data_IF_527994016328
#
_entry.id   IF_527994016328
#
_cell.length_a   1.000
_cell.length_b   1.000
_cell.length_c   1.000
_cell.angle_alpha   90.00
_cell.angle_beta   90.00
_cell.angle_gamma   90.00
#
_symmetry.space_group_name_H-M   'P 1'
#
loop_
_entity.id
_entity.type
_entity.pdbx_description
1 polymer ?
#
# COMPACT_ATOMS: atom_id res chain seq x y z
N UNK A 1 12.01 -3.92 20.80
CA UNK A 1 10.34 -3.44 20.43
C UNK A 1 9.74 -4.04 19.17
N UNK A 2 8.48 -4.45 20.01
CA UNK A 2 7.68 -5.44 18.95
C UNK A 2 6.44 -4.22 18.48
N UNK A 3 6.36 -4.81 17.03
CA UNK A 3 5.74 -3.53 16.34
C UNK A 3 4.05 -4.71 15.54
N UNK A 4 3.26 -4.56 15.94
CA UNK A 4 1.92 -5.66 15.35
C UNK A 4 1.20 -4.96 14.34
N UNK A 5 1.12 -5.74 13.26
CA UNK A 5 -0.19 -5.07 12.77
C UNK A 5 -1.44 -5.11 13.20
N UNK A 6 -2.33 -4.66 13.30
CA UNK A 6 -3.98 -5.21 13.89
C UNK A 6 -4.81 -5.18 12.15
N UNK A 7 -4.93 -6.54 11.96
CA UNK A 7 -6.29 -6.54 11.01
C UNK A 7 -7.02 -5.83 11.53
N UNK A 8 -7.43 -5.00 10.94
CA UNK A 8 -9.08 -4.34 11.08
C UNK A 8 -10.35 -4.49 10.23
N UNK A 9 -11.28 -4.80 10.70
CA UNK A 9 -12.38 -4.74 9.21
C UNK A 9 -12.38 -3.29 8.58
N UNK A 10 -12.09 -3.64 6.99
CA UNK A 10 -12.80 -2.17 6.39
C UNK A 10 -14.17 -1.53 6.52
N UNK A 11 -14.00 -0.47 7.18
CA UNK A 11 -15.05 0.41 7.26
C UNK A 11 -15.14 1.47 6.28
N UNK A 12 -16.28 1.84 5.99
CA UNK A 12 -16.66 2.89 4.72
C UNK A 12 -15.60 4.12 4.74
N UNK A 13 -15.40 4.32 5.66
CA UNK A 13 -14.24 5.55 6.16
C UNK A 13 -12.87 5.03 5.72
N UNK A 14 -12.68 3.84 5.78
CA UNK A 14 -11.35 3.39 4.90
C UNK A 14 -10.93 4.16 3.67
N UNK A 15 -9.62 4.39 3.62
CA UNK A 15 -9.60 4.42 1.77
C UNK A 15 -9.00 3.07 1.69
N UNK A 16 -10.09 2.64 0.06
CA UNK A 16 -10.31 1.68 0.02
C UNK A 16 -10.31 1.76 -2.24
N UNK A 17 -9.74 1.09 -2.89
CA UNK A 17 -9.34 1.26 -4.50
C UNK A 17 -10.68 -0.22 -4.58
N UNK A 18 -11.69 -0.61 -5.34
CA UNK A 18 -12.34 -1.07 -5.69
C UNK A 18 -11.12 -2.12 -6.13
N UNK A 19 -11.28 -3.30 -6.52
CA UNK A 19 -10.98 -4.79 -6.46
C UNK A 19 -10.55 -4.38 -8.43
N UNK A 20 -11.59 -4.13 -9.02
CA UNK A 20 -11.47 -3.94 -10.06
C UNK A 20 -9.84 -3.31 -11.20
N UNK A 21 -9.80 -1.85 -10.19
CA UNK A 21 -8.78 -1.06 -10.35
C UNK A 21 -7.41 -1.29 -9.55
N UNK A 22 -7.77 -2.20 -8.83
CA UNK A 22 -6.40 -2.84 -8.10
C UNK A 22 -5.23 -3.73 -8.99
N UNK A 23 -5.65 -4.32 -9.84
CA UNK A 23 -4.98 -5.23 -10.99
C UNK A 23 -3.70 -4.20 -11.70
N UNK A 24 -3.73 -2.73 -11.74
CA UNK A 24 -2.82 -2.22 -12.46
C UNK A 24 -2.01 -1.44 -11.21
N UNK A 25 -2.15 -1.29 -9.77
CA UNK A 25 -1.40 -0.90 -8.61
C UNK A 25 -0.31 -2.28 -8.87
N UNK A 26 -0.55 -3.70 -8.89
CA UNK A 26 -0.42 -4.77 -8.84
C UNK A 26 1.03 -4.99 -9.76
N UNK A 27 0.75 -4.87 -11.34
CA UNK A 27 1.20 -4.56 -12.13
C UNK A 27 1.98 -3.62 -12.16
N UNK A 28 2.15 -2.44 -11.79
CA UNK A 28 3.28 -1.24 -11.41
C UNK A 28 4.45 -1.96 -10.29
N UNK A 29 3.45 -2.75 -9.18
CA UNK A 29 4.28 -2.83 -8.30
C UNK A 29 5.21 -4.03 -8.62
N UNK A 30 4.84 -4.85 -9.08
CA UNK A 30 5.78 -5.88 -10.16
C UNK A 30 6.95 -5.24 -11.53
N UNK A 31 6.43 -4.11 -11.24
CA UNK A 31 7.39 -3.44 -12.29
C UNK A 31 6.79 -4.30 -14.28
N UNK A 32 5.70 -5.07 -13.69
CA UNK A 32 5.47 -5.15 -15.25
C UNK A 32 4.89 -4.04 -16.46
N UNK A 33 4.46 -2.58 -15.63
CA UNK A 33 4.29 -1.70 -16.75
C UNK A 33 4.74 -0.38 -15.83
N UNK A 34 4.35 0.48 -16.49
CA UNK A 34 5.55 1.45 -15.96
C UNK A 34 4.72 2.96 -15.31
N UNK A 35 3.72 2.58 -15.77
CA UNK A 35 2.51 4.40 -15.07
C UNK A 35 1.42 3.33 -15.22
N UNK A 36 0.26 4.05 -14.34
CA UNK A 36 -1.10 3.66 -14.14
C UNK A 36 -1.58 4.78 -15.27
N UNK A 37 -3.17 4.09 -15.64
CA UNK A 37 -3.92 5.12 -16.18
C UNK A 37 -4.78 6.02 -15.56
N UNK A 38 -4.75 5.86 -13.94
CA UNK A 38 -5.53 6.76 -13.08
C UNK A 38 -6.18 5.71 -12.29
N UNK A 39 -6.09 5.56 -11.19
CA UNK A 39 -6.44 4.24 -10.32
C UNK A 39 -7.48 5.66 -9.07
N UNK A 40 -9.01 5.30 -8.68
CA UNK A 40 -9.89 5.65 -7.86
C UNK A 40 -9.93 5.15 -6.74
N UNK A 41 -9.76 5.62 -5.70
CA UNK A 41 -10.19 5.57 -4.29
C UNK A 41 -11.48 6.08 -3.50
N UNK A 42 -12.14 5.29 -2.52
CA UNK A 42 -13.23 5.87 -1.68
C UNK A 42 -12.92 5.78 -0.22
N UNK A 43 -13.50 6.31 0.66
CA UNK A 43 -13.22 6.43 1.86
C UNK A 43 -12.71 8.00 2.19
N UNK A 44 -12.45 8.21 3.57
CA UNK A 44 -11.93 9.33 4.02
C UNK A 44 -10.39 8.93 5.07
N UNK A 45 -9.94 9.73 4.51
CA UNK A 45 -8.23 10.21 5.02
C UNK A 45 -7.78 9.89 6.54
N UNK A 46 -8.42 8.92 6.77
CA UNK A 46 -8.26 9.02 8.49
C UNK A 46 -7.20 7.50 8.83
N UNK A 47 -6.75 6.92 8.10
CA UNK A 47 -5.81 5.73 8.36
C UNK A 47 -4.70 5.66 7.55
N UNK A 48 -3.43 5.60 8.25
CA UNK A 48 -2.10 5.69 7.68
C UNK A 48 -1.97 3.86 6.17
N UNK A 49 -3.38 3.16 6.57
CA UNK A 49 -3.10 2.27 5.77
C UNK A 49 -4.28 2.23 4.51
N UNK A 50 -3.89 1.86 3.29
CA UNK A 50 -5.04 1.40 2.43
C UNK A 50 -5.21 0.28 2.21
N UNK A 51 -6.60 -0.46 2.14
CA UNK A 51 -6.79 -1.60 2.10
C UNK A 51 -7.06 -2.33 0.59
N UNK A 52 -6.15 -2.62 0.29
CA UNK A 52 -5.53 -2.47 -1.14
C UNK A 52 -4.58 -3.99 -1.36
N UNK A 53 -5.07 -4.64 -0.20
CA UNK A 53 -4.85 -6.58 -0.63
C UNK A 53 -2.97 -6.45 -0.48
N UNK A 54 -3.02 -5.19 0.68
CA UNK A 54 -1.18 -5.40 0.88
C UNK A 54 -0.54 -4.37 0.03
N UNK A 55 -1.01 -3.63 -1.05
CA UNK A 55 0.68 -2.98 -1.68
C UNK A 55 0.52 -1.91 -1.09
N UNK A 56 -0.44 -0.71 -1.24
CA UNK A 56 -0.06 0.56 -0.81
C UNK A 56 -0.38 1.38 0.70
N UNK A 57 0.56 2.07 1.12
CA UNK A 57 0.91 2.73 2.18
C UNK A 57 0.86 4.27 2.07
N UNK A 58 0.70 4.75 3.37
CA UNK A 58 0.78 6.31 3.45
C UNK A 58 2.16 6.34 3.72
N UNK A 59 2.40 7.36 3.61
CA UNK A 59 4.34 8.26 3.62
C UNK A 59 4.75 7.66 5.18
N UNK A 60 4.03 7.90 6.64
CA UNK A 60 4.32 8.20 7.66
C UNK A 60 4.82 6.01 7.89
N UNK A 61 3.80 5.03 7.52
CA UNK A 61 3.94 3.98 6.86
C UNK A 61 4.79 3.53 6.49
N UNK A 62 5.16 3.82 5.28
CA UNK A 62 6.83 3.76 4.32
C UNK A 62 8.29 4.04 5.57
N UNK A 63 7.86 5.38 5.74
CA UNK A 63 9.40 5.91 6.58
C UNK A 63 9.35 4.79 7.72
N UNK A 64 8.24 4.24 8.50
CA UNK A 64 8.10 3.45 9.30
C UNK A 64 8.76 1.97 9.12
N UNK A 65 8.22 1.45 7.91
CA UNK A 65 9.09 0.55 7.74
C UNK A 65 10.49 0.35 7.05
N UNK A 66 11.09 1.35 6.40
CA UNK A 66 12.17 2.07 6.26
C UNK A 66 12.92 1.99 7.37
N UNK A 67 12.76 2.64 8.35
CA UNK A 67 13.16 2.28 9.85
C UNK A 67 13.36 1.50 10.29
N UNK A 68 12.56 0.42 10.67
CA UNK A 68 12.39 -0.69 11.28
C UNK A 68 13.03 -2.12 10.60
N UNK A 69 13.14 -1.91 8.80
CA UNK A 69 13.77 -3.23 7.85
C UNK A 69 14.79 -2.48 7.45
N UNK A 70 15.83 -1.70 7.64
CA UNK A 70 16.54 -1.18 6.79
C UNK A 70 16.76 -0.94 5.46
N UNK A 71 17.34 -0.66 4.67
CA UNK A 71 17.35 -0.19 3.04
C UNK A 71 16.47 -1.15 2.09
N UNK A 72 16.24 -2.11 2.77
CA UNK A 72 16.21 -3.58 1.53
C UNK A 72 14.27 -3.24 1.28
N UNK A 73 13.75 -2.45 1.81
CA UNK A 73 12.62 -2.15 1.62
C UNK A 73 12.29 -1.11 -0.05
N UNK A 74 12.34 -1.33 -0.82
CA UNK A 74 11.65 -0.56 -1.39
C UNK A 74 10.29 0.05 -2.11
N UNK A 75 9.95 0.76 -2.24
CA UNK A 75 8.40 1.86 -2.44
C UNK A 75 8.48 1.91 -3.55
N UNK A 76 7.41 2.50 -4.63
CA UNK A 76 7.07 2.70 -5.91
C UNK A 76 6.11 3.91 -5.23
N UNK A 77 6.43 5.42 -5.37
CA UNK A 77 5.41 6.31 -5.25
C UNK A 77 4.23 6.80 -6.28
N UNK A 78 3.30 6.76 -5.79
CA UNK A 78 1.95 6.48 -6.59
C UNK A 78 1.05 7.27 -6.59
N UNK A 79 0.07 8.34 -7.13
CA UNK A 79 -0.54 9.02 -7.03
C UNK A 79 -1.68 8.07 -7.60
N UNK A 80 -3.22 8.35 -6.82
CA UNK A 80 -4.36 7.98 -6.57
C UNK A 80 -5.58 9.03 -6.68
N UNK A 81 -6.79 8.69 -7.01
CA UNK A 81 -7.51 10.04 -6.95
C UNK A 81 -8.83 9.16 -6.42
N UNK A 82 -9.53 10.21 -4.83
CA UNK A 82 -11.02 10.25 -4.88
C UNK A 82 -11.85 10.24 -5.67
N UNK A 83 -12.63 9.35 -5.54
CA UNK A 83 -13.91 8.66 -6.99
C UNK A 83 -14.87 10.03 -5.91
N UNK A 84 -14.74 10.92 -6.92
CA UNK A 84 -15.95 12.09 -7.01
C UNK A 84 -15.37 13.57 -7.21
N UNK A 85 -14.21 13.73 -5.96
CA UNK A 85 -13.72 14.76 -5.53
C UNK A 85 -12.68 15.18 -6.42
N UNK A 86 -11.68 13.85 -6.90
CA UNK A 86 -10.55 13.99 -7.88
C UNK A 86 -9.24 14.30 -7.21
N UNK A 87 -9.68 14.38 -5.85
CA UNK A 87 -8.60 14.93 -4.86
C UNK A 87 -7.59 14.10 -5.06
N UNK A 88 -6.00 13.96 -4.88
CA UNK A 88 -5.19 13.39 -5.19
C UNK A 88 -4.88 12.67 -3.93
N UNK A 89 -4.08 11.29 -3.70
CA UNK A 89 -3.68 10.67 -2.70
C UNK A 89 -2.20 10.49 -3.11
N UNK A 90 -0.80 10.48 -2.40
CA UNK A 90 0.26 10.30 -2.87
C UNK A 90 0.05 9.08 -1.41
N UNK A 91 0.54 7.53 -2.33
CA UNK A 91 0.51 6.09 -1.50
C UNK A 91 1.62 5.88 -2.02
N UNK A 92 2.49 5.24 -1.36
CA UNK A 92 3.49 4.16 -1.76
C UNK A 92 3.40 2.74 -1.89
N UNK A 93 3.67 2.07 -3.24
CA UNK A 93 3.29 0.74 -3.24
C UNK A 93 4.64 -0.02 -3.12
N UNK A 94 4.48 -0.87 -2.26
CA UNK A 94 5.66 -1.75 -1.46
C UNK A 94 6.03 -2.32 -3.19
N UNK A 95 8.09 -2.88 -3.42
CA UNK A 95 7.74 -3.01 -4.43
C UNK A 95 7.92 -4.94 -4.29
N UNK A 96 7.06 -5.62 -4.93
CA UNK A 96 6.82 -6.92 -4.99
C UNK A 96 8.50 -7.42 -5.65
N UNK A 97 9.42 -8.20 -4.76
CA UNK A 97 10.48 -9.28 -5.28
C UNK A 97 9.84 -10.67 -5.15
N UNK A 98 10.22 -11.08 -6.16
CA UNK A 98 9.78 -12.49 -6.02
C UNK A 98 10.77 -13.42 -5.37
N UNK A 99 12.19 -12.94 -5.39
CA UNK A 99 12.51 -13.37 -4.26
C UNK A 99 12.50 -13.28 -2.65
N UNK A 100 12.08 -12.35 -2.60
CA UNK A 100 11.03 -11.57 -1.17
C UNK A 100 9.98 -12.61 -1.05
N UNK A 101 9.53 -13.97 -0.89
CA UNK A 101 8.45 -14.31 -1.28
C UNK A 101 7.86 -14.86 0.31
N UNK A 102 8.55 -13.93 1.18
CA UNK A 102 8.29 -14.48 2.83
C UNK A 102 8.70 -12.88 3.49
N UNK A 103 8.05 -11.82 3.75
CA UNK A 103 8.26 -11.20 4.40
C UNK A 103 8.03 -11.21 6.06
N UNK A 104 9.37 -11.93 6.29
CA UNK A 104 9.76 -12.19 7.76
C UNK A 104 10.59 -10.36 7.77
N UNK A 105 9.59 -9.90 8.15
CA UNK A 105 10.21 -8.15 8.95
C UNK A 105 10.27 -8.47 10.36
N UNK A 106 11.64 -8.77 11.14
CA UNK A 106 12.13 -9.59 12.08
C UNK A 106 11.51 -9.40 13.51
N UNK A 107 10.25 -8.15 13.22
CA UNK A 107 9.19 -8.00 14.29
C UNK A 107 8.13 -8.05 14.02
N UNK A 108 7.59 -8.14 12.88
CA UNK A 108 6.51 -7.90 12.03
C UNK A 108 5.73 -9.01 11.39
N UNK A 109 4.96 -9.66 11.73
CA UNK A 109 4.19 -10.66 11.16
C UNK A 109 2.84 -10.35 10.39
N UNK A 110 3.15 -10.59 9.05
CA UNK A 110 2.08 -10.98 8.28
C UNK A 110 1.68 -12.11 8.68
N UNK A 111 -0.07 -12.53 8.36
CA UNK A 111 -0.52 -13.58 8.60
C UNK A 111 -0.51 -13.51 6.60
N UNK A 112 -0.20 -14.62 6.27
CA UNK A 112 -0.90 -15.00 5.01
C UNK A 112 -1.96 -15.52 5.01
#
# INVERSE_FOLDING_TARGET
MNYYLLRHNIDENDIYVDIEQQGSLELLSEGRISKISKTYYKGENFTDYISLGGFGVSYNAMSFFKKECDENVDFIPTVIYSKGTEETLNIYLTKINPEIDCWIMKNLIFLC
#
